data_IF_722629037329
#
_entry.id   IF_722629037329
#
_cell.length_a   1.000
_cell.length_b   1.000
_cell.length_c   1.000
_cell.angle_alpha   90.00
_cell.angle_beta   90.00
_cell.angle_gamma   90.00
#
_symmetry.space_group_name_H-M   'P 1'
#
loop_
_entity.id
_entity.type
_entity.pdbx_description
1 polymer ?
#
# COMPACT_ATOMS: atom_id res chain seq x y z
N UNK A 1 3.56 -5.08 22.83
CA UNK A 1 4.38 -3.15 22.27
C UNK A 1 5.22 -3.89 21.78
N UNK A 2 5.79 -4.24 20.40
CA UNK A 2 7.09 -4.72 19.90
C UNK A 2 7.49 -3.27 19.29
N UNK A 3 8.82 -2.76 20.43
CA UNK A 3 9.54 -1.84 19.53
C UNK A 3 9.87 -2.48 18.21
N UNK A 4 9.46 -1.52 16.94
CA UNK A 4 10.31 -1.59 15.85
C UNK A 4 11.45 -1.18 16.05
N UNK A 5 12.18 -1.73 16.37
CA UNK A 5 13.83 -1.31 16.38
C UNK A 5 13.88 -0.49 14.79
N UNK A 6 14.20 0.46 14.23
CA UNK A 6 14.40 0.78 12.69
C UNK A 6 16.15 0.32 13.07
N UNK A 7 16.26 -0.58 11.79
CA UNK A 7 17.62 -1.14 11.96
C UNK A 7 18.68 -0.31 10.57
N UNK A 8 18.12 0.97 11.15
CA UNK A 8 18.95 2.22 10.62
C UNK A 8 19.10 2.38 8.45
N UNK A 9 18.19 1.39 8.46
CA UNK A 9 18.17 1.45 6.95
C UNK A 9 16.02 2.41 6.65
N UNK A 10 16.15 2.61 6.59
CA UNK A 10 14.51 3.76 6.00
C UNK A 10 14.65 3.26 4.28
N UNK A 11 13.09 3.04 4.04
CA UNK A 11 12.38 3.17 2.88
C UNK A 11 12.76 4.57 2.25
N UNK A 12 12.92 4.37 0.62
CA UNK A 12 13.38 5.53 -0.23
C UNK A 12 12.03 6.18 0.00
N UNK A 13 10.81 6.09 0.27
CA UNK A 13 9.64 6.69 0.38
C UNK A 13 9.86 7.45 1.74
N UNK A 14 10.24 6.82 2.59
CA UNK A 14 9.71 7.31 4.22
C UNK A 14 10.87 8.22 3.98
N UNK A 15 11.97 8.23 3.21
CA UNK A 15 13.44 9.57 3.54
C UNK A 15 12.82 10.25 2.16
N UNK A 16 12.16 10.35 1.40
CA UNK A 16 11.52 11.33 0.28
C UNK A 16 10.19 11.97 0.89
N UNK A 17 9.52 11.54 1.89
CA UNK A 17 8.48 12.17 2.46
C UNK A 17 8.94 12.92 3.62
N UNK A 18 10.36 12.59 4.28
CA UNK A 18 10.79 13.14 5.40
C UNK A 18 11.16 14.65 4.95
N UNK A 19 12.20 14.28 3.64
CA UNK A 19 12.55 15.53 3.00
C UNK A 19 11.38 16.39 2.27
N UNK A 20 10.09 15.98 2.33
CA UNK A 20 9.11 17.27 1.82
C UNK A 20 8.61 17.84 2.86
N UNK A 21 8.36 16.84 4.33
CA UNK A 21 8.21 17.59 5.65
C UNK A 21 9.11 18.40 6.12
N UNK A 22 10.11 18.25 6.22
CA UNK A 22 11.46 19.45 6.81
C UNK A 22 11.83 19.10 7.86
N UNK A 23 10.59 19.51 8.93
CA UNK A 23 10.57 18.92 10.32
C UNK A 23 9.33 18.90 11.35
N UNK A 24 9.73 18.34 12.49
CA UNK A 24 8.62 17.84 13.33
C UNK A 24 7.16 19.05 13.40
N UNK A 25 7.52 20.57 13.39
CA UNK A 25 6.73 21.42 13.48
C UNK A 25 5.63 21.75 12.44
N UNK A 26 6.62 21.63 11.47
CA UNK A 26 5.53 21.34 10.12
C UNK A 26 4.78 19.77 10.32
N UNK A 27 5.11 18.86 10.43
CA UNK A 27 4.35 17.53 10.53
C UNK A 27 2.93 17.61 11.29
N UNK A 28 3.35 18.30 12.44
CA UNK A 28 2.42 18.32 13.89
C UNK A 28 1.17 19.18 13.84
N UNK A 29 1.58 20.11 12.48
CA UNK A 29 0.33 21.06 11.79
C UNK A 29 -0.32 20.49 10.63
N UNK A 30 0.17 19.51 10.05
CA UNK A 30 -0.50 18.86 8.73
C UNK A 30 -1.85 17.92 9.34
N UNK A 31 -3.12 18.51 8.28
CA UNK A 31 -4.20 17.37 8.67
C UNK A 31 -3.91 15.71 8.58
N UNK A 32 -4.11 15.08 8.56
CA UNK A 32 -4.32 13.45 7.66
C UNK A 32 -4.52 13.55 6.24
N UNK A 33 -5.52 13.92 6.00
CA UNK A 33 -5.48 14.25 4.18
C UNK A 33 -4.34 14.56 3.63
N UNK A 34 -3.75 15.51 4.56
CA UNK A 34 -2.14 16.97 3.82
C UNK A 34 -1.68 15.94 4.27
N UNK A 35 -1.54 15.34 5.27
CA UNK A 35 0.23 14.04 4.99
C UNK A 35 0.02 13.02 4.27
N UNK A 36 -1.24 12.53 3.89
CA UNK A 36 -1.57 11.31 3.45
C UNK A 36 -1.15 11.59 1.91
N UNK A 37 -1.53 12.63 1.22
CA UNK A 37 -1.13 13.09 0.27
C UNK A 37 0.50 13.54 0.04
N UNK A 38 1.01 13.79 0.87
CA UNK A 38 2.60 14.20 0.87
C UNK A 38 3.22 12.62 0.76
N UNK A 39 1.92 11.55 1.38
CA UNK A 39 2.79 9.95 1.32
C UNK A 39 2.19 9.38 -0.28
N UNK A 40 1.59 10.13 -0.79
CA UNK A 40 1.53 9.40 -2.30
C UNK A 40 2.26 9.88 -2.62
N UNK A 41 2.36 11.68 -2.89
CA UNK A 41 3.51 12.01 -3.65
C UNK A 41 4.93 11.55 -3.58
N UNK A 42 5.57 10.73 -2.21
CA UNK A 42 6.43 10.11 -2.39
C UNK A 42 6.53 9.13 -2.66
N UNK A 43 5.59 8.49 -2.79
CA UNK A 43 5.62 6.89 -2.88
C UNK A 43 5.52 7.00 -4.98
N UNK A 44 5.18 8.17 -5.27
CA UNK A 44 4.74 8.29 -6.96
C UNK A 44 6.32 8.76 -7.82
N UNK A 45 7.10 9.60 -6.64
CA UNK A 45 8.58 10.05 -7.14
C UNK A 45 9.48 8.85 -8.16
N UNK A 46 9.38 7.48 -7.86
CA UNK A 46 10.02 6.26 -8.46
C UNK A 46 9.23 6.82 -9.72
N UNK A 47 8.41 7.13 -10.43
CA UNK A 47 8.33 7.73 -12.10
C UNK A 47 8.96 8.86 -12.64
N UNK A 48 9.99 9.86 -11.62
CA UNK A 48 10.74 10.62 -12.15
C UNK A 48 11.87 10.08 -12.37
N UNK A 49 12.03 8.61 -12.64
CA UNK A 49 13.45 7.93 -13.04
C UNK A 49 14.85 8.24 -12.59
N UNK A 50 14.63 8.39 -11.01
CA UNK A 50 15.17 8.72 -9.99
C UNK A 50 15.45 7.59 -9.33
N UNK A 51 16.77 7.03 -9.18
CA UNK A 51 17.42 6.03 -8.42
C UNK A 51 16.97 6.03 -6.93
N UNK A 52 15.91 4.78 -6.15
CA UNK A 52 15.45 4.67 -5.12
C UNK A 52 15.99 3.80 -4.54
N UNK A 53 17.32 4.21 -3.52
CA UNK A 53 18.28 3.36 -2.90
C UNK A 53 17.78 3.28 -1.19
N UNK A 54 17.29 2.28 -0.82
CA UNK A 54 17.31 2.28 0.82
C UNK A 54 18.45 2.25 1.57
N UNK A 55 18.70 3.58 2.43
CA UNK A 55 19.81 3.68 3.08
C UNK A 55 19.69 4.89 4.51
N UNK A 56 20.86 4.70 5.45
CA UNK A 56 20.53 5.64 6.37
C UNK A 56 21.04 7.47 5.75
N UNK A 57 20.29 8.09 6.70
CA UNK A 57 20.26 9.40 6.68
C UNK A 57 20.11 9.94 7.96
N UNK A 58 21.67 9.86 8.94
CA UNK A 58 20.80 10.15 9.94
C UNK A 58 19.99 11.72 10.21
N UNK A 59 20.36 12.36 9.52
CA UNK A 59 19.95 13.67 9.58
C UNK A 59 17.84 13.97 9.49
N UNK A 60 17.53 12.40 8.88
CA UNK A 60 16.14 11.95 9.20
C UNK A 60 15.52 11.41 10.29
N UNK A 61 16.52 11.02 10.72
CA UNK A 61 16.01 9.85 11.56
C UNK A 61 14.80 10.43 13.05
N UNK A 62 15.09 11.54 13.15
CA UNK A 62 14.08 12.32 14.38
C UNK A 62 12.84 12.60 13.88
N UNK A 63 12.98 13.11 11.98
CA UNK A 63 11.51 13.59 11.29
C UNK A 63 10.57 11.54 10.81
N UNK A 64 11.32 10.73 10.88
CA UNK A 64 11.42 9.51 10.47
C UNK A 64 10.09 8.97 11.59
N UNK A 65 10.87 8.79 12.71
CA UNK A 65 10.51 8.43 14.33
C UNK A 65 9.19 9.13 13.81
N UNK A 66 9.29 11.20 14.41
CA UNK A 66 8.14 11.23 14.61
C UNK A 66 7.01 11.25 13.46
N UNK A 67 7.02 11.12 12.23
CA UNK A 67 6.13 10.38 10.91
C UNK A 67 5.37 9.16 11.49
N UNK A 68 6.57 7.74 11.57
CA UNK A 68 5.90 7.14 12.52
C UNK A 68 5.15 6.65 13.62
N UNK A 69 5.51 7.53 14.69
CA UNK A 69 4.58 8.03 15.93
C UNK A 69 3.13 9.07 15.77
N UNK A 70 3.20 9.63 14.40
CA UNK A 70 2.28 10.03 14.16
C UNK A 70 1.13 9.02 13.07
N UNK A 71 1.76 8.02 12.60
CA UNK A 71 0.61 6.94 11.92
C UNK A 71 0.67 5.64 12.99
N UNK A 72 1.01 5.95 14.01
CA UNK A 72 0.59 4.75 15.15
C UNK A 72 -0.79 4.71 15.70
N UNK A 73 -1.65 6.19 15.31
CA UNK A 73 -2.60 6.30 15.61
C UNK A 73 -3.55 7.03 14.88
N UNK A 74 -4.86 7.02 14.88
CA UNK A 74 -6.03 7.83 14.08
C UNK A 74 -6.21 6.88 12.75
N UNK A 75 -6.54 7.84 11.75
CA UNK A 75 -7.10 7.60 10.52
C UNK A 75 -6.17 6.27 9.61
N UNK A 76 -4.94 6.68 9.62
CA UNK A 76 -3.86 6.24 8.73
C UNK A 76 -3.24 5.25 9.58
N UNK A 77 -3.62 5.02 11.00
CA UNK A 77 -2.80 3.74 11.53
C UNK A 77 -3.78 2.18 11.26
N UNK A 78 -5.03 2.44 10.24
CA UNK A 78 -5.19 1.10 9.52
C UNK A 78 -4.52 0.19 9.57
N UNK A 79 -4.67 -1.03 10.23
CA UNK A 79 -4.44 -2.16 9.64
C UNK A 79 -4.64 -3.60 8.41
N UNK A 80 -5.97 -2.78 8.29
CA UNK A 80 -6.82 -3.80 7.70
C UNK A 80 -8.34 -2.96 6.83
N UNK A 81 -8.57 -3.46 5.87
CA UNK A 81 -9.63 -2.63 5.10
C UNK A 81 -10.62 -2.04 5.90
N UNK A 82 -11.30 -1.32 5.64
CA UNK A 82 -12.65 -0.64 6.62
C UNK A 82 -13.60 -0.91 5.37
N UNK A 83 -14.82 -0.95 5.85
CA UNK A 83 -16.20 -0.64 4.75
C UNK A 83 -16.47 0.67 4.77
N UNK A 84 -17.32 1.35 4.18
CA UNK A 84 -16.90 0.89 2.27
C UNK A 84 -14.85 1.32 2.30
N UNK A 85 -14.85 0.68 1.34
CA UNK A 85 -13.62 0.84 0.58
C UNK A 85 -14.09 1.72 -0.88
N UNK A 86 -13.09 2.59 -1.84
CA UNK A 86 -12.91 3.45 -2.42
C UNK A 86 -12.63 2.36 -4.09
N UNK A 87 -13.65 2.63 -5.06
CA UNK A 87 -12.31 2.08 -6.24
C UNK A 87 -13.12 3.33 -7.46
N UNK A 88 -11.96 3.41 -8.18
CA UNK A 88 -12.21 4.57 -9.37
C UNK A 88 -12.38 3.34 -10.86
N UNK A 89 -13.56 3.25 -11.78
CA UNK A 89 -13.86 2.72 -12.91
C UNK A 89 -14.62 2.79 -13.58
N UNK A 90 -14.76 2.87 -14.91
CA UNK A 90 -15.80 2.74 -15.89
C UNK A 90 -16.22 1.46 -16.07
N UNK A 91 -15.99 0.44 -15.24
CA UNK A 91 -16.48 -0.87 -15.64
C UNK A 91 -17.31 -1.17 -14.30
N UNK A 92 -18.31 -1.84 -14.33
CA UNK A 92 -19.21 -2.65 -13.06
C UNK A 92 -18.14 -3.91 -12.59
N UNK A 93 -18.44 -3.78 -11.27
CA UNK A 93 -17.42 -4.68 -10.43
C UNK A 93 -17.60 -6.24 -11.29
N UNK A 94 -16.52 -6.87 -10.62
CA UNK A 94 -16.85 -8.02 -11.95
C UNK A 94 -17.14 -9.35 -11.37
N UNK A 95 -18.11 -9.54 -11.97
CA UNK A 95 -18.58 -11.47 -10.53
C UNK A 95 -17.95 -12.20 -10.28
N UNK A 96 -16.69 -11.97 -10.69
CA UNK A 96 -15.77 -12.79 -10.08
C UNK A 96 -14.31 -12.28 -10.07
N UNK A 97 -13.36 -12.24 -8.95
CA UNK A 97 -12.04 -12.24 -9.12
C UNK A 97 -11.54 -13.13 -10.18
N UNK A 98 -10.67 -12.70 -11.14
CA UNK A 98 -9.33 -14.26 -11.84
C UNK A 98 -7.91 -13.58 -12.04
N UNK A 99 -7.36 -14.20 -11.08
CA UNK A 99 -5.97 -13.99 -10.72
C UNK A 99 -5.37 -14.69 -12.45
N UNK A 100 -4.45 -13.53 -12.90
CA UNK A 100 -3.78 -14.14 -14.02
C UNK A 100 -2.23 -14.34 -13.43
N UNK A 101 -1.97 -15.96 -13.85
CA UNK A 101 -0.87 -16.65 -13.56
C UNK A 101 0.27 -16.16 -14.89
N UNK A 102 0.86 -14.46 -14.54
CA UNK A 102 1.96 -13.88 -15.45
C UNK A 102 2.67 -13.34 -14.43
N UNK A 103 4.06 -13.17 -14.69
CA UNK A 103 5.38 -12.09 -14.20
C UNK A 103 4.65 -10.66 -14.80
N UNK A 104 4.62 -9.67 -14.08
CA UNK A 104 4.08 -8.40 -13.99
C UNK A 104 5.23 -7.20 -13.98
N UNK A 105 5.82 -6.31 -14.45
CA UNK A 105 6.63 -5.50 -14.21
C UNK A 105 6.93 -5.60 -12.71
N UNK A 106 6.12 -4.88 -11.91
CA UNK A 106 5.90 -4.61 -10.80
C UNK A 106 5.29 -6.26 -9.84
N UNK A 107 5.41 -6.19 -8.22
CA UNK A 107 5.42 -7.64 -7.73
C UNK A 107 3.54 -7.17 -6.94
N UNK A 108 2.47 -7.04 -7.89
CA UNK A 108 1.00 -7.34 -8.08
C UNK A 108 0.54 -8.60 -8.50
N UNK A 109 -0.57 -8.47 -7.71
CA UNK A 109 -1.64 -9.74 -8.03
C UNK A 109 -2.46 -9.28 -9.84
N UNK A 110 -2.03 -9.61 -10.71
CA UNK A 110 -2.38 -9.69 -12.11
C UNK A 110 -3.95 -9.77 -11.57
N UNK A 111 -5.31 -9.31 -11.83
CA UNK A 111 -6.68 -8.96 -12.53
C UNK A 111 -7.10 -9.42 -11.11
N UNK A 112 -6.66 -9.14 -9.62
CA UNK A 112 -6.93 -8.28 -8.81
C UNK A 112 -7.94 -7.46 -8.94
N UNK A 113 -9.02 -7.73 -7.89
CA UNK A 113 -10.01 -6.22 -7.43
C UNK A 113 -9.27 -5.04 -6.82
N UNK A 114 -9.48 -4.12 -7.32
CA UNK A 114 -7.81 -3.18 -6.23
C UNK A 114 -9.47 -2.62 -5.78
N UNK A 115 -8.98 -1.81 -4.32
CA UNK A 115 -9.59 -0.77 -4.02
C UNK A 115 -8.81 -0.32 -2.77
N UNK A 116 -9.12 1.12 -2.37
CA UNK A 116 -8.32 2.03 -1.36
C UNK A 116 -9.42 2.63 -0.47
N UNK A 117 -9.12 2.88 0.73
CA UNK A 117 -9.57 3.39 1.92
C UNK A 117 -9.97 4.73 1.56
N UNK A 118 -10.74 5.25 2.13
CA UNK A 118 -11.29 6.13 2.35
C UNK A 118 -10.62 7.37 3.23
N UNK A 119 -10.58 8.71 3.28
CA UNK A 119 -10.01 9.77 4.49
C UNK A 119 -11.41 9.92 5.22
N UNK A 120 -10.71 10.24 6.24
CA UNK A 120 -12.13 11.19 7.31
C UNK A 120 -13.44 12.03 6.23
N UNK A 121 -12.24 13.36 5.78
CA UNK A 121 -13.12 13.98 4.42
C UNK A 121 -14.24 13.11 3.39
N UNK A 122 -13.68 12.14 3.18
CA UNK A 122 -14.75 10.96 1.94
C UNK A 122 -13.62 11.24 0.97
N UNK A 123 -12.57 11.65 1.13
CA UNK A 123 -11.43 11.49 -0.69
C UNK A 123 -11.00 10.19 0.06
N UNK A 124 -11.05 9.54 -1.89
CA UNK A 124 -10.26 8.18 -1.94
C UNK A 124 -8.55 8.83 -1.45
N UNK A 125 -8.07 7.32 -0.60
CA UNK A 125 -6.78 7.51 -0.19
C UNK A 125 -5.98 7.36 -2.35
N UNK A 126 -6.87 6.65 -3.05
CA UNK A 126 -6.22 6.41 -4.13
C UNK A 126 -6.27 7.53 -5.04
N UNK A 127 -6.89 8.81 -4.70
CA UNK A 127 -7.57 9.88 -5.51
C UNK A 127 -6.82 10.45 -6.66
N UNK A 128 -5.26 10.93 -5.69
CA UNK A 128 -3.74 12.09 -6.28
C UNK A 128 -3.33 10.79 -7.52
N UNK A 129 -2.84 9.63 -7.14
CA UNK A 129 -2.55 8.34 -8.09
C UNK A 129 -3.21 8.34 -9.51
N UNK A 130 -4.86 8.24 -8.84
CA UNK A 130 -5.91 8.39 -10.14
C UNK A 130 -5.67 9.28 -11.25
N UNK A 131 -5.66 10.92 -10.49
CA UNK A 131 -5.82 11.77 -11.38
C UNK A 131 -4.45 12.32 -11.76
N UNK A 132 -3.63 11.88 -11.18
CA UNK A 132 -1.71 11.97 -11.95
C UNK A 132 -1.95 10.98 -13.12
N UNK A 133 -2.39 9.45 -12.91
CA UNK A 133 -2.48 8.63 -14.10
C UNK A 133 -3.20 9.06 -15.36
N UNK A 134 -4.64 8.79 -14.98
CA UNK A 134 -5.98 8.80 -15.65
C UNK A 134 -6.22 9.56 -15.89
N UNK A 135 -5.95 10.68 -15.28
CA UNK A 135 -6.83 12.11 -15.49
C UNK A 135 -8.31 11.95 -14.33
N UNK A 136 -9.34 12.43 -14.74
CA UNK A 136 -10.75 12.74 -13.09
C UNK A 136 -12.17 12.21 -14.19
N UNK A 137 -12.12 11.22 -15.37
CA UNK A 137 -12.51 10.54 -16.28
C UNK A 137 -12.97 9.25 -15.59
N UNK A 138 -12.81 8.73 -14.80
CA UNK A 138 -13.29 7.73 -13.87
C UNK A 138 -14.28 7.51 -12.74
N UNK A 139 -15.47 7.72 -13.19
CA UNK A 139 -16.02 7.25 -11.60
C UNK A 139 -15.69 6.91 -10.32
N UNK A 140 -15.84 7.30 -9.31
CA UNK A 140 -15.15 6.76 -7.94
C UNK A 140 -16.65 6.22 -7.84
N UNK A 141 -16.43 5.01 -6.74
CA UNK A 141 -17.59 3.92 -6.14
C UNK A 141 -17.44 3.89 -4.90
N UNK A 142 -17.85 3.63 -4.23
CA UNK A 142 -17.85 2.87 -2.96
C UNK A 142 -18.45 1.30 -3.00
N UNK A 143 -17.42 0.53 -2.12
CA UNK A 143 -17.56 -1.01 -2.64
C UNK A 143 -17.58 -1.30 -0.79
N UNK A 144 -19.28 -1.15 -0.62
CA UNK A 144 -19.52 -1.72 0.88
C UNK A 144 -19.45 -3.59 1.25
N UNK A 145 -18.65 -4.07 2.21
CA UNK A 145 -18.44 -5.30 2.22
C UNK A 145 -18.63 -5.89 3.53
N UNK A 146 -19.08 -7.06 3.92
CA UNK A 146 -18.53 -8.02 5.11
C UNK A 146 -17.50 -8.22 4.98
N UNK A 147 -16.42 -7.26 6.26
CA UNK A 147 -14.83 -7.56 7.10
C UNK A 147 -15.05 -8.90 7.66
N UNK A 148 -16.41 -9.58 8.29
CA UNK A 148 -16.23 -10.58 9.34
C UNK A 148 -15.96 -11.94 8.22
N UNK A 149 -14.73 -12.61 8.50
CA UNK A 149 -14.12 -14.04 7.76
C UNK A 149 -13.43 -13.82 6.64
N UNK A 150 -13.26 -12.15 6.60
CA UNK A 150 -12.13 -11.97 5.11
C UNK A 150 -10.36 -12.44 5.62
N UNK A 151 -10.13 -13.27 5.35
CA UNK A 151 -8.79 -13.49 5.86
C UNK A 151 -7.41 -12.76 4.60
N UNK A 152 -7.30 -11.85 5.68
CA UNK A 152 -6.23 -10.74 5.00
C UNK A 152 -5.03 -11.19 5.23
N UNK A 153 -4.07 -10.70 4.53
CA UNK A 153 -2.84 -10.89 4.86
C UNK A 153 -2.39 -9.47 4.33
N UNK A 154 -1.94 -8.91 5.65
CA UNK A 154 -1.19 -7.15 5.99
C UNK A 154 0.24 -7.13 5.32
N UNK A 155 0.03 -6.00 4.68
CA UNK A 155 2.05 -5.39 4.39
C UNK A 155 1.81 -4.07 5.09
N UNK A 156 2.49 -4.14 6.53
CA UNK A 156 2.98 -2.56 7.25
C UNK A 156 3.99 -3.18 7.55
N UNK A 157 5.50 -3.95 7.12
CA UNK A 157 6.31 -3.65 7.37
C UNK A 157 7.41 -4.15 6.14
N UNK A 158 8.62 -4.28 6.13
CA UNK A 158 9.17 -4.93 4.77
C UNK A 158 9.46 -6.42 5.90
N UNK A 159 9.47 -6.75 7.01
CA UNK A 159 9.31 -8.18 7.48
C UNK A 159 7.96 -9.14 6.91
N UNK A 160 6.94 -8.11 6.75
CA UNK A 160 5.40 -8.56 6.19
C UNK A 160 5.55 -9.31 4.91
N UNK A 161 6.30 -8.31 4.08
CA UNK A 161 6.52 -8.68 2.44
C UNK A 161 7.51 -9.73 2.63
N UNK A 162 8.70 -10.24 3.46
CA UNK A 162 9.54 -11.35 3.34
C UNK A 162 9.07 -12.73 3.58
N UNK A 163 7.82 -12.26 4.76
CA UNK A 163 7.24 -13.63 5.29
C UNK A 163 6.45 -13.97 3.64
N UNK A 164 6.01 -13.01 3.75
CA UNK A 164 4.92 -13.39 1.93
C UNK A 164 5.96 -13.94 1.18
N UNK A 165 6.57 -13.23 0.60
CA UNK A 165 7.67 -13.40 -0.61
C UNK A 165 7.94 -15.48 -0.39
N UNK A 166 8.85 -15.55 0.96
CA UNK A 166 9.13 -16.49 1.28
C UNK A 166 8.10 -17.92 1.39
N UNK A 167 7.12 -17.30 2.49
CA UNK A 167 5.92 -18.32 2.22
C UNK A 167 5.30 -19.16 0.34
N UNK A 168 5.43 -17.70 -0.39
CA UNK A 168 4.79 -18.21 -1.73
C UNK A 168 5.61 -17.72 -2.46
N UNK A 169 6.92 -18.11 -2.49
CA UNK A 169 7.86 -18.03 -3.68
C UNK A 169 7.24 -18.28 -5.10
N UNK A 170 7.15 -17.73 -5.80
CA UNK A 170 6.98 -18.07 -7.34
C UNK A 170 8.32 -18.75 -7.63
N UNK A 171 8.56 -20.23 -8.57
CA UNK A 171 9.66 -21.08 -8.83
C UNK A 171 10.82 -20.08 -9.61
N UNK A 172 11.80 -20.43 -8.98
CA UNK A 172 12.75 -19.94 -9.62
C UNK A 172 13.07 -18.42 -9.50
N UNK A 173 12.65 -17.08 -8.86
CA UNK A 173 12.04 -16.46 -9.42
C UNK A 173 12.27 -15.39 -7.44
N UNK A 174 12.53 -14.35 -7.48
CA UNK A 174 12.00 -13.59 -6.07
C UNK A 174 11.22 -12.93 -6.38
N UNK A 175 9.49 -13.13 -6.66
CA UNK A 175 8.11 -12.54 -6.73
C UNK A 175 7.87 -13.26 -6.07
N UNK A 176 6.25 -12.88 -5.59
CA UNK A 176 5.12 -13.71 -5.15
C UNK A 176 4.53 -14.61 -5.88
N UNK A 177 4.31 -15.97 -5.74
CA UNK A 177 3.46 -16.30 -6.70
C UNK A 177 1.91 -16.36 -5.64
N UNK A 178 0.97 -14.92 -6.44
CA UNK A 178 0.09 -14.77 -6.17
C UNK A 178 -1.04 -15.91 -6.50
N UNK A 179 -1.58 -16.52 -6.94
CA UNK A 179 -2.28 -17.62 -7.60
C UNK A 179 -2.33 -18.44 -5.99
N UNK A 180 -0.90 -19.06 -5.58
CA UNK A 180 -0.81 -19.78 -4.02
C UNK A 180 -0.87 -18.80 -3.19
N UNK A 181 -1.06 -17.47 -2.85
CA UNK A 181 -1.70 -16.79 -1.73
C UNK A 181 -3.01 -16.49 -2.00
N UNK A 182 -3.91 -16.70 -2.76
CA UNK A 182 -4.87 -16.85 -2.95
C UNK A 182 -5.68 -17.87 -2.49
N UNK A 183 -4.90 -19.08 -2.46
CA UNK A 183 -5.34 -20.31 -1.49
C UNK A 183 -5.68 -20.56 -0.46
N UNK A 184 -4.56 -19.31 0.51
CA UNK A 184 -5.06 -18.75 2.06
C UNK A 184 -5.67 -17.81 2.58
N UNK A 185 -5.67 -16.67 1.15
CA UNK A 185 -5.88 -15.39 1.80
C UNK A 185 -6.87 -14.94 0.67
N UNK A 186 -7.92 -14.07 1.08
CA UNK A 186 -9.04 -13.63 0.47
C UNK A 186 -8.56 -11.79 -0.66
N UNK A 187 -7.59 -11.70 0.07
CA UNK A 187 -7.03 -10.33 0.08
C UNK A 187 -5.87 -10.26 0.58
N UNK A 188 -5.01 -9.00 -0.07
CA UNK A 188 -3.73 -8.77 0.68
C UNK A 188 -3.89 -6.83 0.65
N UNK A 189 -3.34 -6.42 1.79
CA UNK A 189 -4.02 -4.72 2.00
C UNK A 189 -2.28 -4.30 2.63
N UNK A 190 -1.81 -3.53 1.13
CA UNK A 190 -0.88 -2.68 2.17
C UNK A 190 -1.45 -1.45 2.66
N UNK A 191 -0.76 -1.61 4.16
CA UNK A 191 -1.26 -0.78 5.20
C UNK A 191 -0.66 0.81 4.52
N UNK A 192 -0.64 2.47 5.05
CA UNK A 192 0.19 3.31 5.09
C UNK A 192 1.50 3.08 4.99
N UNK A 193 1.52 2.66 6.92
CA UNK A 193 2.94 2.39 7.00
C UNK A 193 3.64 1.49 6.65
N UNK A 194 3.28 0.23 5.53
CA UNK A 194 3.30 -0.54 4.95
C UNK A 194 4.09 0.19 3.38
N UNK A 195 3.45 1.22 2.76
CA UNK A 195 3.59 2.09 1.65
C UNK A 195 4.92 2.79 2.14
N UNK A 196 4.99 3.61 3.38
CA UNK A 196 6.03 4.26 3.38
C UNK A 196 7.07 3.29 3.86
N UNK A 197 7.19 2.25 4.63
CA UNK A 197 8.40 1.05 5.07
C UNK A 197 8.86 -0.04 3.88
N UNK A 198 8.18 -0.46 3.52
CA UNK A 198 8.16 -1.63 2.64
C UNK A 198 8.79 -1.77 1.49
N UNK A 199 7.89 -0.48 0.69
CA UNK A 199 8.29 -0.08 -0.68
C UNK A 199 9.89 -0.24 -1.24
N UNK A 200 10.31 -0.23 -2.43
CA UNK A 200 11.50 -0.55 -2.60
C UNK A 200 12.57 -0.69 -1.87
N UNK A 201 12.35 -1.32 -0.21
CA UNK A 201 13.54 -1.97 0.57
C UNK A 201 13.55 -3.60 -0.24
N UNK A 202 14.79 -4.09 -0.09
CA UNK A 202 15.23 -5.24 -0.80
C UNK A 202 15.02 -6.24 0.70
N UNK A 203 14.53 -7.50 0.35
CA UNK A 203 14.27 -8.23 1.27
C UNK A 203 15.45 -9.82 1.22
N UNK A 204 15.45 -10.45 1.75
CA UNK A 204 16.15 -11.57 1.37
C UNK A 204 15.19 -12.63 0.75
N UNK A 205 15.51 -13.44 0.33
CA UNK A 205 14.91 -14.68 -0.02
C UNK A 205 16.01 -15.68 -1.07
N UNK A 206 15.84 -16.92 -0.72
CA UNK A 206 16.42 -18.26 -1.16
C UNK A 206 17.27 -17.66 -2.89
N UNK A 207 16.30 -17.33 -3.99
CA UNK A 207 16.78 -16.96 -5.21
C UNK A 207 17.57 -15.48 -5.11
N UNK A 208 17.73 -14.38 -4.14
CA UNK A 208 17.90 -13.16 -4.61
C UNK A 208 17.15 -12.25 -3.70
N UNK A 209 17.82 -10.71 -3.62
CA UNK A 209 16.43 -9.64 -3.44
C UNK A 209 15.23 -9.50 -3.89
N UNK A 210 14.14 -9.73 -3.37
CA UNK A 210 13.21 -9.60 -3.77
C UNK A 210 12.66 -7.75 -3.28
N UNK A 211 11.28 -7.37 -3.69
CA UNK A 211 11.39 -5.50 -3.62
C UNK A 211 9.72 -5.67 -3.67
N UNK A 212 9.28 -5.19 -2.76
CA UNK A 212 7.67 -4.96 -3.17
C UNK A 212 8.19 -3.57 -3.97
N UNK A 213 7.04 -3.32 -4.85
CA UNK A 213 7.21 -2.53 -5.90
C UNK A 213 5.53 -2.36 -6.78
N UNK A 214 5.22 -1.14 -7.35
CA UNK A 214 4.16 -0.45 -7.73
C UNK A 214 2.98 -0.23 -6.86
N UNK A 215 3.24 -0.25 -5.51
CA UNK A 215 1.76 -0.09 -4.67
C UNK A 215 1.73 1.32 -4.64
N UNK A 216 1.19 2.48 -5.21
CA UNK A 216 1.47 3.75 -5.11
C UNK A 216 0.42 4.63 -4.24
N UNK A 217 -0.29 3.52 -3.37
CA UNK A 217 -1.33 4.16 -2.64
C UNK A 217 -1.32 3.17 -1.40
N UNK A 218 -1.74 2.93 -0.14
CA UNK A 218 -2.76 2.44 0.46
C UNK A 218 -3.48 1.49 -0.21
N UNK A 219 -3.77 -0.13 -0.39
CA UNK A 219 -4.68 -0.27 -1.21
C UNK A 219 -4.56 -1.51 -1.19
N UNK A 220 -5.86 -2.32 -0.87
CA UNK A 220 -6.69 -4.38 -1.34
C UNK A 220 -6.43 -4.45 -2.08
N UNK A 221 -5.59 -5.15 -2.18
CA UNK A 221 -5.72 -6.22 -3.67
C UNK A 221 -6.99 -7.31 -3.39
N UNK A 222 -7.92 -7.80 -3.79
CA UNK A 222 -8.82 -8.78 -3.28
C UNK A 222 -8.48 -10.19 -4.53
N UNK A 223 -8.16 -10.91 -3.81
CA UNK A 223 -8.06 -12.05 -4.75
C UNK A 223 -8.95 -13.24 -4.89
N UNK A 224 -10.40 -12.84 -4.33
CA UNK A 224 -11.61 -13.05 -4.38
C UNK A 224 -11.86 -12.00 -4.28
N UNK A 225 -13.57 -12.06 -4.57
CA UNK A 225 -14.75 -11.06 -4.04
C UNK A 225 -15.26 -10.98 -2.52
N UNK A 226 -14.87 -10.00 -1.60
CA UNK A 226 -15.15 -9.64 -0.30
C UNK A 226 -16.85 -10.12 -0.20
N UNK A 227 -16.82 -10.98 0.80
CA UNK A 227 -18.78 -11.14 1.10
C UNK A 227 -19.67 -9.91 1.21
N UNK A 228 -20.88 -10.28 0.89
CA UNK A 228 -21.78 -9.10 0.97
C UNK A 228 -21.34 -7.78 -0.15
N UNK A 229 -20.31 -8.28 -1.23
CA UNK A 229 -20.19 -6.66 -1.93
C UNK A 229 -21.30 -6.01 -2.42
N UNK A 230 -21.40 -4.64 -2.69
CA UNK A 230 -22.23 -3.60 -2.88
C UNK A 230 -21.63 -2.50 -3.18
N UNK A 231 -21.83 -2.29 -4.40
CA UNK A 231 -21.18 -1.09 -5.10
C UNK A 231 -22.38 0.18 -5.20
N UNK A 232 -21.83 1.36 -4.65
CA UNK A 232 -22.37 2.68 -5.02
C UNK A 232 -21.70 3.88 -5.73
N UNK A 233 -22.32 4.77 -6.46
CA UNK A 233 -21.48 6.07 -6.92
C UNK A 233 -21.42 6.75 -5.93
N UNK A 234 -19.80 7.48 -5.86
CA UNK A 234 -19.93 8.47 -5.32
C UNK A 234 -20.00 9.35 -6.13
N UNK A 235 -20.80 10.46 -5.17
CA UNK A 235 -21.98 12.12 -6.26
C UNK A 235 -21.05 12.88 -6.35
#
# INVERSE_FOLDING_TARGET
MTDHVFNGVSSPVLLELCGFIGDEVLLDRLADEDLYRHITFAASQRHSGRAFTARRVPELDAIAAAVMRRLSSGPLSATAPRSPQSRFARSAVPSAVTLIDRPTQDDKPAGALWTSSFLPDGTSMWQWGEWAEFGRDRPLHALAFDPTGVRLCAIGSPADYERLVNRYPRPASTRVDWPRVAEDFDAVHLTVTGLLTAQHVPVATPHGPAMLTGWDAESTAWLRLPPGLTTTPVI
#
